data_IF_105485662779
#
_entry.id   IF_105485662779
#
_cell.length_a   1.000
_cell.length_b   1.000
_cell.length_c   1.000
_cell.angle_alpha   90.00
_cell.angle_beta   90.00
_cell.angle_gamma   90.00
#
_symmetry.space_group_name_H-M   'P 1'
#
loop_
_entity.id
_entity.type
_entity.pdbx_description
1 polymer ?
#
# COMPACT_ATOMS: atom_id res chain seq x y z
N UNK A 1 12.26 -17.51 -0.52
CA UNK A 1 11.06 -16.48 -0.23
C UNK A 1 9.90 -17.44 -1.14
N UNK A 2 9.65 -18.87 -0.81
CA UNK A 2 8.82 -19.62 -1.52
C UNK A 2 7.12 -19.78 -0.65
N UNK A 3 6.86 -18.69 -1.07
CA UNK A 3 5.16 -17.93 0.04
C UNK A 3 4.77 -18.41 -1.70
N UNK A 4 4.01 -19.70 -1.82
CA UNK A 4 3.16 -19.75 -3.08
C UNK A 4 1.64 -18.97 -2.84
N UNK A 5 1.75 -18.05 -1.56
CA UNK A 5 0.06 -17.44 -1.65
C UNK A 5 0.31 -16.14 -2.60
N UNK A 6 1.30 -15.82 -2.82
CA UNK A 6 1.21 -14.80 -3.71
C UNK A 6 1.17 -14.53 -4.76
N UNK A 7 1.86 -15.92 -5.80
CA UNK A 7 0.89 -16.81 -6.95
C UNK A 7 -0.34 -17.41 -7.15
N UNK A 8 -1.09 -17.60 -6.15
CA UNK A 8 -2.10 -18.60 -5.63
C UNK A 8 -3.11 -17.25 -5.99
N UNK A 9 -2.67 -16.01 -5.00
CA UNK A 9 -3.64 -14.80 -5.04
C UNK A 9 -3.65 -14.26 -6.38
N UNK A 10 -2.42 -14.10 -7.09
CA UNK A 10 -2.78 -13.39 -8.34
C UNK A 10 -2.96 -14.37 -9.49
N UNK A 11 -3.23 -15.61 -9.45
CA UNK A 11 -4.31 -17.05 -10.18
C UNK A 11 -5.85 -16.24 -9.78
N UNK A 12 -6.20 -15.96 -8.72
CA UNK A 12 -7.41 -15.60 -8.26
C UNK A 12 -8.11 -14.42 -8.56
N UNK A 13 -7.21 -13.23 -8.33
CA UNK A 13 -7.34 -11.51 -8.73
C UNK A 13 -7.24 -12.10 -10.62
N UNK A 14 -6.52 -12.84 -11.22
CA UNK A 14 -6.93 -13.02 -12.22
C UNK A 14 -8.52 -13.44 -13.25
N UNK A 15 -8.40 -14.55 -12.36
CA UNK A 15 -9.85 -15.29 -12.63
C UNK A 15 -11.63 -14.39 -12.30
N UNK A 16 -11.07 -13.51 -11.09
CA UNK A 16 -12.04 -12.93 -10.63
C UNK A 16 -12.19 -11.66 -12.18
N UNK A 17 -10.93 -11.00 -12.69
CA UNK A 17 -11.44 -10.28 -13.77
C UNK A 17 -11.35 -10.96 -15.10
N UNK A 18 -11.14 -12.40 -15.60
CA UNK A 18 -11.80 -12.48 -16.56
C UNK A 18 -13.31 -13.06 -16.34
N UNK A 19 -13.75 -13.56 -15.00
CA UNK A 19 -15.04 -13.79 -14.69
C UNK A 19 -16.22 -12.58 -14.93
N UNK A 20 -15.11 -11.29 -14.51
CA UNK A 20 -16.15 -10.05 -14.76
C UNK A 20 -16.30 -9.84 -16.31
N UNK A 21 -15.56 -10.32 -17.03
CA UNK A 21 -15.00 -10.37 -18.44
C UNK A 21 -15.94 -11.05 -19.13
N UNK A 22 -16.82 -12.05 -18.79
CA UNK A 22 -17.27 -13.31 -19.52
C UNK A 22 -16.23 -13.97 -20.13
N UNK A 23 -14.89 -14.34 -19.31
CA UNK A 23 -13.66 -14.73 -20.54
C UNK A 23 -13.27 -16.34 -19.67
N UNK A 24 -12.77 -17.12 -20.08
CA UNK A 24 -12.09 -18.01 -19.17
C UNK A 24 -10.84 -18.60 -19.99
N UNK A 25 -10.25 -17.90 -20.64
CA UNK A 25 -8.95 -18.01 -22.11
C UNK A 25 -8.27 -16.75 -21.91
N UNK A 26 -7.35 -16.16 -21.20
CA UNK A 26 -6.40 -14.86 -22.07
C UNK A 26 -5.34 -14.76 -21.91
N UNK A 27 -4.23 -14.01 -23.31
CA UNK A 27 -3.05 -13.39 -23.00
C UNK A 27 -3.22 -12.40 -21.61
N UNK A 28 -2.37 -12.51 -20.30
CA UNK A 28 -2.34 -11.94 -19.21
C UNK A 28 -0.87 -11.20 -19.36
N UNK A 29 -0.86 -9.90 -18.83
CA UNK A 29 0.20 -9.24 -18.42
C UNK A 29 -0.03 -8.51 -16.95
N UNK A 30 0.99 -9.04 -16.10
CA UNK A 30 1.14 -9.01 -14.78
C UNK A 30 1.44 -7.65 -14.63
N UNK A 31 0.99 -6.74 -14.06
CA UNK A 31 1.49 -5.43 -13.05
C UNK A 31 1.50 -5.86 -11.58
N UNK A 32 2.64 -6.01 -11.08
CA UNK A 32 2.70 -6.18 -9.71
C UNK A 32 3.70 -5.45 -9.06
N UNK A 33 3.79 -5.25 -7.63
CA UNK A 33 4.34 -4.13 -6.85
C UNK A 33 5.45 -4.83 -5.51
N UNK A 34 6.43 -4.30 -5.16
CA UNK A 34 7.43 -4.90 -4.18
C UNK A 34 7.50 -3.61 -3.34
N UNK A 35 7.67 -3.42 -2.01
CA UNK A 35 8.09 -2.88 -1.16
C UNK A 35 9.08 -1.87 -1.87
N UNK A 36 9.39 -0.75 -1.64
CA UNK A 36 10.72 -0.41 -2.53
C UNK A 36 11.63 -0.79 -1.46
N UNK A 37 12.15 -0.87 -0.46
CA UNK A 37 13.11 -1.15 -0.31
C UNK A 37 14.45 -2.46 -0.67
N UNK A 38 12.88 -3.64 -1.29
CA UNK A 38 13.11 -4.98 -1.50
C UNK A 38 13.02 -4.57 -3.51
N UNK A 39 12.61 -3.45 -3.99
CA UNK A 39 12.37 -3.75 -5.19
C UNK A 39 13.76 -3.59 -5.81
N UNK A 40 14.96 -3.08 -5.64
CA UNK A 40 15.84 -3.05 -6.30
C UNK A 40 16.69 -4.62 -6.50
N UNK A 41 16.52 -5.12 -5.18
CA UNK A 41 17.09 -6.82 -4.69
C UNK A 41 16.49 -7.93 -5.26
N UNK A 42 15.06 -7.39 -4.97
CA UNK A 42 14.02 -8.88 -5.47
C UNK A 42 13.43 -8.84 -6.52
N UNK A 43 13.62 -7.99 -7.28
CA UNK A 43 12.40 -7.80 -8.52
C UNK A 43 12.75 -8.71 -9.45
N UNK A 44 14.02 -9.43 -10.03
CA UNK A 44 13.96 -10.36 -11.10
C UNK A 44 13.54 -11.91 -10.00
N UNK A 45 13.91 -11.89 -8.87
CA UNK A 45 13.70 -13.07 -8.37
C UNK A 45 12.17 -13.29 -8.49
N UNK A 46 11.70 -11.83 -8.11
CA UNK A 46 10.43 -12.14 -7.63
C UNK A 46 9.54 -12.09 -9.33
N UNK A 47 10.30 -11.65 -10.57
CA UNK A 47 9.43 -11.97 -11.48
C UNK A 47 9.86 -13.50 -11.98
N UNK A 48 10.70 -14.22 -12.04
CA UNK A 48 11.29 -15.46 -12.14
C UNK A 48 10.06 -16.44 -11.07
N UNK A 49 9.81 -16.04 -10.02
CA UNK A 49 9.09 -16.79 -9.23
C UNK A 49 7.27 -16.63 -9.81
N UNK A 50 6.87 -15.66 -10.19
CA UNK A 50 5.87 -15.31 -10.79
C UNK A 50 5.67 -16.00 -12.38
N UNK A 51 6.80 -16.12 -13.26
CA UNK A 51 6.79 -16.80 -14.17
C UNK A 51 7.19 -17.81 -14.50
N UNK A 52 6.90 -18.69 -12.97
CA UNK A 52 7.77 -20.16 -13.30
C UNK A 52 6.49 -20.95 -13.98
N UNK A 53 5.55 -20.81 -14.80
CA UNK A 53 4.81 -21.37 -15.57
C UNK A 53 4.31 -20.32 -16.16
N UNK A 54 4.38 -20.32 -17.51
CA UNK A 54 4.05 -19.54 -18.86
C UNK A 54 2.52 -19.85 -19.25
N UNK A 55 2.35 -21.06 -19.27
CA UNK A 55 0.64 -21.38 -19.50
C UNK A 55 0.24 -22.06 -18.27
N UNK A 56 -0.73 -21.76 -17.96
CA UNK A 56 -1.21 -22.03 -16.82
C UNK A 56 -2.73 -22.47 -17.36
N UNK A 57 -3.61 -23.84 -16.17
CA UNK A 57 -4.73 -24.24 -16.21
C UNK A 57 -4.81 -24.49 -14.64
N UNK A 58 -6.26 -23.84 -14.39
CA UNK A 58 -6.08 -23.60 -12.96
C UNK A 58 -8.00 -23.42 -12.51
N UNK A 59 -8.33 -23.79 -11.41
CA UNK A 59 -9.52 -23.96 -10.99
C UNK A 59 -9.68 -22.99 -10.05
N UNK A 60 -10.81 -21.86 -9.84
CA UNK A 60 -11.34 -20.92 -9.27
C UNK A 60 -12.72 -20.90 -9.31
N UNK A 61 -13.35 -20.76 -7.64
CA UNK A 61 -14.92 -21.04 -7.85
C UNK A 61 -15.64 -21.90 -8.66
N UNK A 62 -14.86 -23.57 -8.99
CA UNK A 62 -15.52 -24.61 -9.45
C UNK A 62 -15.61 -24.41 -11.00
N UNK A 63 -15.00 -23.06 -11.59
CA UNK A 63 -14.50 -22.60 -13.08
C UNK A 63 -13.44 -22.65 -13.33
N UNK A 64 -13.25 -23.82 -14.26
CA UNK A 64 -11.32 -23.37 -15.11
C UNK A 64 -10.90 -22.28 -15.83
N UNK A 65 -9.99 -22.19 -15.83
CA UNK A 65 -9.23 -20.68 -16.44
C UNK A 65 -7.74 -21.33 -17.20
N UNK A 66 -7.48 -20.76 -18.68
CA UNK A 66 -6.39 -21.05 -18.65
C UNK A 66 -5.83 -19.75 -19.35
N UNK A 67 -4.98 -19.66 -18.90
CA UNK A 67 -4.20 -18.15 -19.43
C UNK A 67 -2.60 -18.47 -19.84
N UNK A 68 -2.39 -17.98 -20.56
CA UNK A 68 -1.15 -17.33 -21.00
C UNK A 68 -0.31 -15.79 -20.42
N UNK A 69 1.05 -16.19 -19.72
CA UNK A 69 1.78 -15.39 -19.37
C UNK A 69 2.47 -14.37 -19.99
N UNK A 70 1.97 -13.64 -21.24
CA UNK A 70 2.43 -12.54 -21.80
C UNK A 70 3.67 -12.28 -21.27
N UNK A 71 3.67 -11.24 -20.10
CA UNK A 71 4.72 -10.34 -19.75
C UNK A 71 4.26 -9.90 -17.83
N UNK A 72 5.37 -10.09 -17.43
CA UNK A 72 5.54 -9.31 -15.53
C UNK A 72 6.37 -8.27 -15.46
N UNK A 73 5.02 -7.27 -15.15
CA UNK A 73 6.34 -6.07 -14.43
C UNK A 73 6.16 -5.57 -13.24
N UNK A 74 7.38 -5.57 -12.73
CA UNK A 74 7.53 -4.90 -11.21
C UNK A 74 7.22 -3.70 -10.91
N UNK A 75 6.78 -3.18 -10.22
CA UNK A 75 6.90 -1.69 -9.89
C UNK A 75 6.85 -1.28 -8.14
N UNK A 76 7.63 -0.34 -8.06
CA UNK A 76 7.76 -0.42 -6.60
C UNK A 76 6.56 0.09 -5.77
N UNK A 77 5.93 -0.27 -4.46
CA UNK A 77 5.00 0.19 -4.16
C UNK A 77 5.56 1.41 -3.85
N UNK A 78 4.31 2.21 -2.99
CA UNK A 78 4.78 3.89 -2.70
C UNK A 78 4.84 4.90 -3.67
N UNK A 79 5.81 4.67 -4.83
CA UNK A 79 5.57 5.26 -6.18
C UNK A 79 4.42 4.78 -6.60
N UNK A 80 4.13 3.85 -7.23
CA UNK A 80 2.80 3.75 -7.97
C UNK A 80 1.52 4.10 -7.25
N UNK A 81 1.37 3.91 -5.86
CA UNK A 81 0.29 5.05 -5.62
C UNK A 81 -0.18 6.16 -5.74
N UNK A 82 0.95 6.93 -6.06
CA UNK A 82 1.16 8.32 -6.57
C UNK A 82 1.31 8.84 -7.87
N UNK A 83 2.06 7.46 -8.81
CA UNK A 83 2.31 7.82 -10.32
C UNK A 83 1.24 8.14 -11.57
N UNK A 84 0.13 8.03 -11.52
CA UNK A 84 -0.96 9.07 -12.06
C UNK A 84 -1.10 10.30 -11.90
N UNK A 85 -0.75 11.04 -10.25
CA UNK A 85 -0.58 11.93 -10.42
C UNK A 85 0.65 13.03 -10.00
N UNK A 86 1.97 12.18 -10.31
CA UNK A 86 3.17 12.90 -10.16
C UNK A 86 3.17 13.64 -10.69
N UNK A 87 2.50 13.99 -11.83
CA UNK A 87 2.89 15.69 -12.96
C UNK A 87 2.61 16.71 -12.02
N UNK A 88 1.38 16.53 -11.24
CA UNK A 88 0.97 17.53 -10.35
C UNK A 88 1.88 18.24 -9.35
N UNK A 89 2.83 17.38 -8.90
CA UNK A 89 3.61 17.43 -7.32
C UNK A 89 4.34 18.40 -7.51
N UNK A 90 5.12 19.17 -6.51
CA UNK A 90 5.85 19.89 -6.65
C UNK A 90 7.38 19.37 -7.19
N UNK A 91 8.22 19.35 -7.00
CA UNK A 91 9.50 19.14 -7.95
C UNK A 91 10.19 18.19 -6.46
N UNK A 92 10.19 19.12 -4.99
CA UNK A 92 10.48 17.88 -4.39
C UNK A 92 9.36 17.07 -2.99
N UNK A 93 8.79 16.49 -2.84
CA UNK A 93 7.48 16.08 -2.26
C UNK A 93 7.72 14.28 -1.47
N UNK A 94 7.49 14.25 -0.10
CA UNK A 94 7.77 13.25 0.38
C UNK A 94 6.87 12.28 0.57
N UNK A 95 6.51 11.07 0.11
CA UNK A 95 5.64 10.34 0.16
C UNK A 95 5.61 9.03 1.00
N UNK A 96 4.73 9.29 2.36
CA UNK A 96 4.23 8.05 3.39
C UNK A 96 3.31 7.07 3.05
N UNK A 97 3.93 5.98 2.67
CA UNK A 97 2.76 4.57 2.71
C UNK A 97 2.57 4.07 3.37
N UNK A 98 1.40 4.14 4.56
CA UNK A 98 0.75 3.42 5.38
C UNK A 98 0.06 2.44 4.99
N UNK A 99 0.90 1.05 5.01
CA UNK A 99 0.67 -0.03 5.08
C UNK A 99 -0.27 -1.29 6.14
N UNK A 100 -0.56 -2.20 6.22
CA UNK A 100 -0.64 -2.98 7.41
C UNK A 100 0.32 -3.17 8.09
N UNK A 101 1.46 -3.85 7.44
CA UNK A 101 2.70 -3.97 8.04
C UNK A 101 3.99 -3.12 8.00
N UNK A 102 3.88 -2.00 7.30
CA UNK A 102 5.35 -1.24 7.17
C UNK A 102 4.66 -0.08 6.99
N UNK A 103 5.29 1.18 7.65
CA UNK A 103 5.41 2.93 6.58
C UNK A 103 6.69 2.82 5.79
N UNK A 104 6.18 3.06 4.57
CA UNK A 104 7.63 2.94 3.85
C UNK A 104 7.68 5.10 3.66
N UNK A 105 8.52 5.51 3.52
CA UNK A 105 8.86 6.82 3.30
C UNK A 105 9.48 6.96 2.11
N UNK A 106 9.14 7.85 0.85
CA UNK A 106 9.81 7.79 -0.23
C UNK A 106 10.11 9.24 -0.67
N UNK A 107 10.94 10.22 -0.77
CA UNK A 107 11.57 11.35 -1.57
C UNK A 107 11.25 10.95 -3.13
N UNK A 108 10.44 11.97 -3.24
CA UNK A 108 10.52 12.39 -4.65
C UNK A 108 10.73 13.77 -5.08
N UNK A 109 12.09 13.40 -6.08
CA UNK A 109 12.55 14.90 -6.43
C UNK A 109 12.47 14.97 -7.88
N UNK A 110 11.89 15.72 -8.81
CA UNK A 110 11.76 15.98 -9.82
C UNK A 110 10.49 14.90 -10.77
N UNK A 111 9.70 14.39 -10.03
CA UNK A 111 9.30 13.20 -10.42
C UNK A 111 9.99 11.62 -9.82
N UNK A 112 10.87 11.70 -9.53
CA UNK A 112 11.27 10.48 -9.75
C UNK A 112 11.70 9.92 -8.33
N UNK A 113 11.95 8.74 -7.55
CA UNK A 113 11.76 8.24 -6.56
C UNK A 113 13.68 8.69 -6.31
N UNK A 114 13.81 9.02 -5.20
CA UNK A 114 15.44 8.97 -4.70
C UNK A 114 15.01 7.86 -3.49
N UNK A 115 15.90 6.94 -4.22
CA UNK A 115 16.11 5.36 -4.15
C UNK A 115 16.91 4.79 -2.44
N UNK A 116 18.14 6.30 -2.99
CA UNK A 116 19.32 5.98 -1.85
C UNK A 116 18.78 6.48 -0.02
N UNK A 117 17.18 7.09 -0.22
CA UNK A 117 17.33 7.40 1.30
C UNK A 117 15.44 7.51 1.11
N UNK A 118 15.24 6.09 0.76
CA UNK A 118 13.87 5.74 0.97
C UNK A 118 14.06 4.82 2.37
N UNK A 119 13.24 4.73 3.11
CA UNK A 119 13.37 4.27 4.35
C UNK A 119 12.16 3.28 4.53
N UNK A 120 11.90 1.86 5.05
CA UNK A 120 10.57 1.59 5.28
C UNK A 120 10.85 0.89 6.89
N UNK A 121 9.70 1.23 8.10
CA UNK A 121 9.74 1.31 9.00
C UNK A 121 8.52 -0.01 9.23
N UNK A 122 9.12 -0.76 10.36
CA UNK A 122 7.91 -2.22 10.59
C UNK A 122 6.86 -1.40 11.84
N UNK A 123 6.13 -0.61 11.42
CA UNK A 123 5.46 -0.18 12.24
C UNK A 123 3.88 0.72 11.27
N UNK A 124 3.28 -0.85 10.54
CA UNK A 124 2.18 -0.51 10.14
C UNK A 124 1.02 -0.52 10.45
N UNK A 125 -0.35 -0.45 10.01
CA UNK A 125 -1.70 -0.37 11.20
C UNK A 125 -2.11 -1.37 11.84
N UNK A 126 -1.47 -2.83 12.01
CA UNK A 126 -1.41 -3.75 12.32
C UNK A 126 -0.63 -3.82 13.86
N UNK A 127 0.70 -3.06 14.02
CA UNK A 127 1.41 -2.50 14.97
C UNK A 127 0.61 -1.86 16.32
N UNK A 128 -0.17 -0.40 15.59
CA UNK A 128 -1.23 0.39 15.95
C UNK A 128 -2.18 -0.71 16.78
N UNK A 129 -2.72 -1.59 16.02
CA UNK A 129 -3.80 -2.25 16.83
C UNK A 129 -3.48 -3.57 17.66
N UNK A 130 -1.93 -3.94 17.44
CA UNK A 130 -2.01 -4.89 18.92
C UNK A 130 -1.19 -3.87 19.45
N UNK A 131 -0.78 -2.85 19.89
CA UNK A 131 -0.67 -1.62 20.77
C UNK A 131 -2.00 -1.25 21.67
N UNK A 132 -2.89 -1.16 21.00
CA UNK A 132 -3.82 -0.68 21.57
C UNK A 132 -4.30 -1.79 22.44
N UNK A 133 -4.75 -2.96 21.50
CA UNK A 133 -5.47 -4.04 22.82
C UNK A 133 -4.00 -4.48 23.71
N UNK A 134 -2.59 -4.32 23.72
CA UNK A 134 -2.32 -4.63 25.07
C UNK A 134 -2.33 -3.41 25.74
N UNK A 135 -2.74 -1.84 25.52
CA UNK A 135 -2.95 -1.15 26.91
C UNK A 135 -4.34 -1.69 27.20
N UNK A 136 -5.43 -1.96 26.10
CA UNK A 136 -6.59 -2.17 26.70
C UNK A 136 -6.42 -3.24 28.05
N UNK A 137 -5.70 -4.39 27.56
CA UNK A 137 -5.52 -5.56 28.48
C UNK A 137 -5.03 -5.32 30.03
N UNK A 138 -3.63 -4.18 29.79
CA UNK A 138 -3.46 -3.87 30.73
C UNK A 138 -3.88 -2.66 31.20
N UNK A 139 -4.97 -2.05 31.45
CA UNK A 139 -5.65 -0.77 31.91
C UNK A 139 -7.24 -1.39 32.13
N UNK A 140 -7.67 -2.46 31.32
CA UNK A 140 -8.78 -2.65 31.81
C UNK A 140 -9.61 -4.34 31.46
N UNK A 141 -8.06 -5.23 31.86
CA UNK A 141 -8.10 -6.74 31.75
C UNK A 141 -9.15 -7.18 30.76
N UNK A 142 -9.11 -6.50 29.46
CA UNK A 142 -10.15 -7.05 28.28
C UNK A 142 -9.53 -6.59 27.06
N UNK A 143 -9.52 -7.43 25.72
CA UNK A 143 -9.42 -6.70 24.74
C UNK A 143 -10.50 -6.15 23.90
N UNK A 144 -10.42 -5.61 22.82
CA UNK A 144 -11.20 -5.07 22.12
C UNK A 144 -10.88 -5.82 20.34
N UNK A 145 -12.31 -6.00 19.96
CA UNK A 145 -11.88 -6.85 18.84
C UNK A 145 -11.70 -5.62 17.94
N UNK A 146 -11.14 -6.39 16.73
CA UNK A 146 -9.99 -5.86 15.71
C UNK A 146 -11.08 -4.66 14.60
N UNK A 147 -12.31 -5.23 14.76
CA UNK A 147 -13.42 -4.58 13.81
C UNK A 147 -13.47 -3.82 14.63
N UNK A 148 -13.93 -3.12 15.79
CA UNK A 148 -14.25 -2.39 16.35
C UNK A 148 -12.81 -1.28 16.43
N UNK A 149 -12.00 -1.62 16.77
CA UNK A 149 -10.91 -0.62 16.70
C UNK A 149 -10.66 -0.52 15.18
N UNK A 150 -10.47 -0.80 14.29
CA UNK A 150 -10.97 -0.26 12.80
C UNK A 150 -12.38 0.56 12.44
N UNK A 151 -13.25 0.19 13.20
CA UNK A 151 -14.54 1.33 13.01
C UNK A 151 -14.15 2.17 13.74
N UNK A 152 -13.33 2.62 15.13
CA UNK A 152 -12.88 3.55 15.49
C UNK A 152 -11.72 4.38 14.46
N UNK A 153 -10.86 4.05 13.75
CA UNK A 153 -10.03 4.23 12.86
C UNK A 153 -10.82 5.35 11.46
N UNK A 154 -11.71 4.49 10.99
CA UNK A 154 -12.57 4.78 9.78
C UNK A 154 -13.80 5.72 10.12
N UNK A 155 -14.23 5.58 11.33
CA UNK A 155 -15.88 6.33 11.06
C UNK A 155 -15.87 6.93 12.70
N UNK A 156 -14.56 7.03 13.21
CA UNK A 156 -14.72 7.48 15.02
C UNK A 156 -15.56 6.59 16.08
N UNK A 157 -15.72 7.10 17.23
CA UNK A 157 -16.12 6.24 18.11
C UNK A 157 -16.99 6.14 18.62
N UNK A 158 -18.19 5.52 17.88
CA UNK A 158 -19.89 5.59 18.52
C UNK A 158 -20.24 4.30 19.01
N UNK A 159 -19.66 3.46 19.33
CA UNK A 159 -20.27 2.47 20.07
C UNK A 159 -19.84 1.45 20.99
N UNK A 160 -18.57 2.19 21.28
CA UNK A 160 -17.87 1.21 22.43
C UNK A 160 -18.14 2.18 24.12
N UNK A 161 -17.83 1.96 24.93
CA UNK A 161 -17.79 2.10 26.59
C UNK A 161 -16.52 3.24 26.36
N UNK A 162 -16.55 4.26 27.15
CA UNK A 162 -15.87 5.56 27.17
C UNK A 162 -14.62 5.22 27.54
N UNK A 163 -14.06 4.28 28.49
CA UNK A 163 -13.04 3.78 29.22
C UNK A 163 -12.55 3.24 27.76
N UNK A 164 -12.72 2.00 27.01
CA UNK A 164 -11.88 1.82 25.66
C UNK A 164 -11.91 3.01 24.68
N UNK A 165 -13.05 3.70 24.52
CA UNK A 165 -12.90 4.99 23.42
C UNK A 165 -11.46 5.66 23.77
N UNK A 166 -11.04 6.05 25.02
CA UNK A 166 -10.19 7.06 25.43
C UNK A 166 -8.71 6.25 25.00
N UNK A 167 -8.70 4.90 25.78
CA UNK A 167 -7.84 3.95 25.80
C UNK A 167 -7.31 4.35 23.84
N UNK A 168 -7.90 3.83 23.32
CA UNK A 168 -8.06 3.80 21.85
C UNK A 168 -7.67 4.98 20.98
N UNK A 169 -8.19 6.28 21.50
CA UNK A 169 -8.14 7.72 20.92
C UNK A 169 -6.50 7.94 21.36
N UNK A 170 -6.29 8.16 22.61
CA UNK A 170 -4.47 8.19 22.91
C UNK A 170 -3.91 7.70 22.27
N UNK A 171 -3.90 5.99 21.89
CA UNK A 171 -2.83 5.27 21.18
C UNK A 171 -3.08 5.74 19.65
N UNK A 172 -4.04 5.94 19.00
CA UNK A 172 -4.26 6.32 17.63
C UNK A 172 -3.46 7.98 17.65
N UNK A 173 -2.97 8.86 18.52
CA UNK A 173 -2.64 9.72 18.46
C UNK A 173 -1.16 9.35 18.48
N UNK A 174 -0.80 8.29 19.32
CA UNK A 174 0.46 8.24 19.64
C UNK A 174 1.03 7.58 18.53
N UNK A 175 0.63 7.02 17.88
CA UNK A 175 0.55 6.00 16.65
C UNK A 175 0.85 7.38 15.15
N UNK A 176 0.21 8.30 15.45
CA UNK A 176 0.20 9.38 14.33
C UNK A 176 1.49 10.07 14.69
N UNK A 177 1.76 10.43 15.88
CA UNK A 177 3.37 11.42 16.51
C UNK A 177 4.26 10.19 15.97
N UNK A 178 4.20 8.81 16.31
CA UNK A 178 5.59 8.47 15.82
C UNK A 178 5.84 7.87 14.35
N UNK A 179 4.32 8.31 13.30
CA UNK A 179 4.62 8.63 12.18
C UNK A 179 5.64 9.72 11.96
N UNK A 180 4.51 11.08 12.52
CA UNK A 180 5.70 12.28 12.41
C UNK A 180 6.85 12.30 13.05
N UNK A 181 7.32 11.70 14.08
CA UNK A 181 8.77 11.69 14.31
C UNK A 181 9.52 10.81 13.06
N UNK A 182 9.11 9.84 12.89
CA UNK A 182 9.91 9.38 11.47
C UNK A 182 10.33 10.39 10.84
N UNK A 183 9.27 11.23 9.97
CA UNK A 183 9.62 12.37 8.74
C UNK A 183 10.95 12.92 9.43
N UNK A 184 10.50 13.56 10.74
CA UNK A 184 11.29 14.54 11.19
C UNK A 184 12.80 14.05 11.55
N UNK A 185 13.12 12.84 11.74
CA UNK A 185 14.23 11.93 11.81
C UNK A 185 15.13 12.09 10.85
N UNK A 186 14.44 12.02 9.62
CA UNK A 186 14.73 12.31 8.25
C UNK A 186 15.06 12.98 7.57
N UNK A 187 14.77 14.57 8.37
CA UNK A 187 15.69 15.74 8.36
C UNK A 187 14.30 16.31 7.38
N UNK A 188 13.38 15.82 7.60
CA UNK A 188 12.30 16.98 6.88
C UNK A 188 11.25 17.69 7.88
N UNK A 189 11.21 18.93 7.36
CA UNK A 189 10.59 20.06 7.94
C UNK A 189 9.09 19.96 7.32
N UNK A 190 8.26 19.47 8.43
CA UNK A 190 7.05 19.28 7.83
C UNK A 190 5.57 20.41 7.43
N UNK A 191 6.43 21.68 7.73
CA UNK A 191 5.81 23.13 7.19
C UNK A 191 6.08 23.58 5.77
N UNK A 192 7.62 23.23 5.85
CA UNK A 192 7.67 23.41 4.16
C UNK A 192 8.22 22.21 3.37
N UNK A 193 8.31 20.87 3.64
CA UNK A 193 8.42 19.53 2.46
C UNK A 193 6.72 19.46 2.60
N UNK A 194 6.31 19.54 1.00
CA UNK A 194 4.95 18.78 0.71
C UNK A 194 4.69 17.36 0.97
N UNK A 195 4.12 17.02 2.02
CA UNK A 195 3.89 15.45 2.19
C UNK A 195 2.58 14.94 1.80
N UNK A 196 2.24 13.59 0.97
CA UNK A 196 1.41 12.87 0.81
C UNK A 196 1.45 11.59 1.67
N UNK A 197 0.53 11.58 2.32
CA UNK A 197 0.25 10.15 3.14
C UNK A 197 -0.74 9.67 1.88
N UNK A 198 -0.64 8.16 2.20
CA UNK A 198 -1.45 7.30 1.26
C UNK A 198 -1.05 5.89 1.57
N UNK A 199 -2.30 4.60 1.28
CA UNK A 199 -2.62 3.90 1.89
C UNK A 199 -3.92 3.61 2.88
N UNK A 200 -4.15 2.78 3.34
CA UNK A 200 -5.04 2.72 4.55
C UNK A 200 -4.61 4.02 5.77
N UNK A 201 -3.89 3.74 5.91
CA UNK A 201 -3.10 4.67 7.47
C UNK A 201 -2.91 5.74 7.13
N UNK A 202 -3.55 6.50 5.90
CA UNK A 202 -3.95 7.88 5.44
C UNK A 202 -4.51 8.16 6.35
N UNK A 203 -6.05 7.41 6.26
CA UNK A 203 -6.88 8.08 6.76
C UNK A 203 -6.87 8.09 8.48
N UNK A 204 -5.79 7.28 9.07
CA UNK A 204 -5.50 7.85 10.50
C UNK A 204 -5.07 8.83 10.67
N UNK A 205 -4.01 8.98 9.81
CA UNK A 205 -3.09 10.20 10.14
C UNK A 205 -3.99 11.44 9.64
N UNK A 206 -5.29 11.39 8.85
CA UNK A 206 -6.37 12.84 8.53
C UNK A 206 -6.68 13.05 9.60
N UNK A 207 -7.59 12.00 10.44
CA UNK A 207 -8.39 11.65 11.54
C UNK A 207 -7.82 12.48 12.69
N UNK A 208 -6.56 11.38 13.07
CA UNK A 208 -6.02 11.56 14.64
C UNK A 208 -4.70 12.16 14.69
N UNK A 209 -3.63 12.82 13.38
CA UNK A 209 -2.79 12.93 13.38
C UNK A 209 -2.53 14.77 13.25
N UNK A 210 -3.70 15.08 13.51
CA UNK A 210 -3.63 16.86 14.08
C UNK A 210 -2.70 17.86 13.23
N UNK A 211 -3.39 17.68 11.93
CA UNK A 211 -1.90 18.17 11.11
C UNK A 211 -2.54 19.50 10.72
N UNK A 212 -2.09 20.53 10.64
CA UNK A 212 -2.59 21.52 10.32
C UNK A 212 -1.98 22.10 9.07
N UNK A 213 -0.90 21.83 8.30
CA UNK A 213 0.16 22.11 7.99
C UNK A 213 -0.89 21.79 6.17
N UNK A 214 -1.10 23.40 5.14
CA UNK A 214 -1.28 23.13 3.59
C UNK A 214 -1.00 22.17 2.84
N UNK A 215 0.09 22.38 2.86
CA UNK A 215 1.06 21.02 2.41
C UNK A 215 0.80 19.43 2.63
N UNK A 216 0.41 19.21 3.21
CA UNK A 216 -0.27 18.01 3.48
C UNK A 216 -1.29 17.45 2.75
N UNK A 217 -1.10 16.57 1.80
CA UNK A 217 -2.16 15.27 1.40
C UNK A 217 -2.48 14.16 2.01
N UNK A 218 -3.69 13.54 1.50
CA UNK A 218 -3.78 12.38 1.82
C UNK A 218 -4.77 11.70 0.58
N UNK A 219 -3.88 10.47 0.64
CA UNK A 219 -4.59 9.35 -0.58
C UNK A 219 -5.22 8.43 0.21
N UNK A 220 -6.81 8.09 0.84
CA UNK A 220 -7.27 7.34 1.53
C UNK A 220 -7.70 6.08 0.83
N UNK A 221 -7.13 5.90 -0.75
CA UNK A 221 -7.82 4.47 -1.25
C UNK A 221 -7.00 3.41 -0.75
N UNK A 222 -6.95 2.95 -0.40
CA UNK A 222 -6.11 1.56 -0.08
C UNK A 222 -5.74 0.71 -1.12
N UNK A 223 -6.74 0.74 -2.34
CA UNK A 223 -6.28 0.31 -3.63
C UNK A 223 -4.77 1.21 -4.54
N UNK A 224 -4.92 2.30 -3.96
CA UNK A 224 -3.97 3.37 -4.79
C UNK A 224 -2.44 2.60 -5.07
N UNK A 225 -1.83 1.82 -3.96
CA UNK A 225 -0.79 0.65 -5.22
C UNK A 225 -1.31 0.09 -6.10
N UNK A 226 -2.24 -0.54 -6.18
CA UNK A 226 -2.60 -1.69 -7.18
C UNK A 226 -3.41 -0.49 -8.38
N UNK A 227 -3.93 0.47 -8.35
CA UNK A 227 -4.54 0.84 -9.60
C UNK A 227 -2.88 1.90 -10.30
N UNK A 228 -2.00 2.38 -9.52
CA UNK A 228 -0.89 2.83 -9.66
C UNK A 228 0.16 1.66 -10.68
N UNK A 229 -0.21 0.99 -10.04
CA UNK A 229 0.43 -0.94 -11.27
C UNK A 229 -0.08 -0.73 -12.54
N UNK A 230 -1.39 -0.75 -12.45
CA UNK A 230 -2.47 -0.73 -13.79
C UNK A 230 -1.85 0.32 -14.65
N UNK A 231 -1.77 1.55 -13.77
CA UNK A 231 -1.85 3.18 -14.68
C UNK A 231 -0.20 2.73 -15.03
N UNK A 232 0.88 2.68 -14.65
CA UNK A 232 2.40 2.49 -15.64
C UNK A 232 2.36 1.27 -16.04
N UNK A 233 1.80 -0.05 -15.94
CA UNK A 233 1.39 -1.03 -16.93
C UNK A 233 0.91 -0.36 -18.40
N UNK A 234 -0.01 0.14 -18.27
CA UNK A 234 -1.13 0.72 -19.55
C UNK A 234 -0.35 1.56 -20.44
N UNK A 235 0.85 2.91 -19.29
CA UNK A 235 1.94 3.19 -19.94
C UNK A 235 2.70 2.49 -20.54
N UNK A 236 3.44 1.40 -20.09
CA UNK A 236 4.20 0.66 -20.72
C UNK A 236 4.14 0.05 -21.88
N UNK A 237 2.69 -0.57 -22.13
CA UNK A 237 1.89 -1.20 -23.16
C UNK A 237 1.82 -0.33 -24.08
N UNK A 238 1.48 0.74 -24.41
CA UNK A 238 1.34 1.99 -25.10
C UNK A 238 2.69 2.47 -25.43
N UNK A 239 3.74 2.46 -24.66
CA UNK A 239 4.74 2.54 -25.60
C UNK A 239 5.48 1.74 -26.65
N UNK A 240 5.45 0.66 -25.90
CA UNK A 240 5.75 -0.78 -27.08
C UNK A 240 5.01 -1.15 -27.86
N UNK A 241 3.54 -0.99 -28.07
CA UNK A 241 2.98 -0.63 -29.86
C UNK A 241 3.47 0.33 -30.41
N UNK A 242 3.63 1.55 -29.73
CA UNK A 242 4.28 2.60 -30.79
C UNK A 242 5.52 2.67 -31.23
N UNK A 243 6.42 1.56 -30.97
CA UNK A 243 7.75 1.56 -31.40
C UNK A 243 7.71 0.65 -32.11
N UNK A 244 6.57 -0.35 -32.42
CA UNK A 244 6.73 -1.87 -33.51
C UNK A 244 5.63 -1.44 -34.53
N UNK A 245 4.86 -0.49 -34.81
CA UNK A 245 4.55 0.32 -35.60
C UNK A 245 4.89 1.22 -36.46
#
# INVERSE_FOLDING_TARGET
MEDENYYLLSLAATAKELDRLGKRTANVYWAVGLPLTRFGKEKEAFIKYLNQNREVTFKYEKKQYHITIERISVYPQCFAAVASQISEFPAKVLVVDIGSWTVDLMPIINQSPDESVCVTKNSGIITCIQQINKECVRKLNSEVDEYDIQQVMLNGADNLPDQYKDIILEELHKYCETITNYIRELGYNMDLTPIIFVGGGATVMKRFGQMQQRNVRYIEDIRANAKGFDYLGKIYLERTIRRVG
#
